data_IF_512122765735
#
_entry.id   IF_512122765735
#
_cell.length_a   1.000
_cell.length_b   1.000
_cell.length_c   1.000
_cell.angle_alpha   90.00
_cell.angle_beta   90.00
_cell.angle_gamma   90.00
#
_symmetry.space_group_name_H-M   'P 1'
#
loop_
_entity.id
_entity.type
_entity.pdbx_description
1 polymer ?
#
# COMPACT_ATOMS: atom_id res chain seq x y z
N UNK A 1 -50.51 15.31 -11.91
CA UNK A 1 -49.22 14.62 -12.72
C UNK A 1 -48.21 14.45 -12.29
N UNK A 2 -47.75 16.26 -12.27
CA UNK A 2 -46.64 16.80 -12.21
C UNK A 2 -46.00 16.39 -10.98
N UNK A 3 -46.31 16.51 -9.76
CA UNK A 3 -45.78 16.70 -8.49
C UNK A 3 -44.95 14.90 -8.43
N UNK A 4 -45.59 13.56 -8.85
CA UNK A 4 -44.58 12.59 -8.96
C UNK A 4 -43.16 12.69 -9.76
N UNK A 5 -43.15 13.18 -10.98
CA UNK A 5 -42.05 13.38 -11.80
C UNK A 5 -41.22 14.20 -11.15
N UNK A 6 -41.24 15.26 -10.14
CA UNK A 6 -41.20 16.02 -9.33
C UNK A 6 -39.66 14.70 -8.41
N UNK A 7 -40.78 14.46 -7.45
CA UNK A 7 -40.02 13.40 -6.31
C UNK A 7 -39.39 12.59 -7.07
N UNK A 8 -39.11 11.46 -7.82
CA UNK A 8 -38.59 10.54 -8.81
C UNK A 8 -37.12 11.41 -8.62
N UNK A 9 -37.57 12.71 -9.41
CA UNK A 9 -35.65 13.52 -9.77
C UNK A 9 -35.28 13.36 -8.53
N UNK A 10 -35.80 13.96 -7.25
CA UNK A 10 -34.91 14.98 -6.35
C UNK A 10 -34.40 13.44 -5.99
N UNK A 11 -35.21 12.33 -5.65
CA UNK A 11 -34.80 10.74 -4.77
C UNK A 11 -33.52 10.01 -5.71
N UNK A 12 -33.50 10.64 -7.30
CA UNK A 12 -32.21 10.22 -8.15
C UNK A 12 -31.17 10.81 -7.70
N UNK A 13 -31.50 12.03 -7.87
CA UNK A 13 -30.39 12.79 -7.27
C UNK A 13 -29.76 12.78 -5.75
N UNK A 14 -30.31 12.68 -4.95
CA UNK A 14 -29.52 12.17 -3.44
C UNK A 14 -29.12 10.93 -3.79
N UNK A 15 -29.68 10.16 -4.79
CA UNK A 15 -29.15 8.61 -4.69
C UNK A 15 -27.73 8.89 -5.10
N UNK A 16 -27.75 9.41 -6.42
CA UNK A 16 -26.72 9.63 -6.98
C UNK A 16 -25.17 10.89 -6.10
N UNK A 17 -25.46 11.63 -5.26
CA UNK A 17 -25.21 12.43 -4.46
C UNK A 17 -24.39 11.63 -4.01
N UNK A 18 -25.24 9.87 -3.14
CA UNK A 18 -24.61 9.75 -1.92
C UNK A 18 -23.81 8.68 -2.64
N UNK A 19 -24.05 7.98 -4.01
CA UNK A 19 -22.72 7.26 -4.89
C UNK A 19 -21.49 8.02 -4.71
N UNK A 20 -21.54 8.97 -5.17
CA UNK A 20 -20.31 10.09 -5.64
C UNK A 20 -19.44 10.00 -4.08
N UNK A 21 -19.89 10.52 -3.19
CA UNK A 21 -19.43 10.68 -1.96
C UNK A 21 -19.02 9.17 -1.68
N UNK A 22 -19.38 8.79 -1.75
CA UNK A 22 -19.25 7.06 -1.60
C UNK A 22 -17.81 6.24 -2.27
N UNK A 23 -17.54 7.01 -3.27
CA UNK A 23 -16.80 6.60 -4.25
C UNK A 23 -15.67 7.50 -4.20
N UNK A 24 -16.27 9.03 -3.65
CA UNK A 24 -14.77 10.11 -3.38
C UNK A 24 -14.47 9.52 -2.09
N UNK A 25 -14.91 8.25 -1.21
CA UNK A 25 -14.24 8.22 0.17
C UNK A 25 -13.69 7.22 -0.36
N UNK A 26 -13.83 6.28 -0.80
CA UNK A 26 -12.92 5.06 -1.51
C UNK A 26 -11.89 5.64 -2.06
N UNK A 27 -11.64 6.72 -2.76
CA UNK A 27 -10.33 7.16 -3.39
C UNK A 27 -9.66 8.13 -2.11
N UNK A 28 -10.60 8.83 -1.54
CA UNK A 28 -9.36 9.33 -0.68
C UNK A 28 -8.38 8.08 1.00
N UNK A 29 -9.38 6.81 1.14
CA UNK A 29 -8.54 6.06 1.55
C UNK A 29 -7.70 5.29 1.06
N UNK A 30 -7.43 5.69 -0.50
CA UNK A 30 -6.58 5.07 -0.90
C UNK A 30 -5.80 6.05 -1.43
N UNK A 31 -5.09 7.03 -0.90
CA UNK A 31 -3.84 8.01 -0.61
C UNK A 31 -3.03 7.03 -0.28
N UNK A 32 -2.02 7.17 -1.08
CA UNK A 32 -0.71 6.25 -0.06
C UNK A 32 0.09 7.13 0.93
N UNK A 33 -0.39 6.38 1.89
CA UNK A 33 0.37 7.09 3.64
C UNK A 33 1.86 7.25 3.24
N UNK A 34 2.55 7.81 2.46
CA UNK A 34 3.91 8.54 2.25
C UNK A 34 4.59 7.08 1.58
N UNK A 35 5.66 7.10 0.86
CA UNK A 35 6.14 5.96 -0.03
C UNK A 35 7.50 5.65 1.03
N UNK A 36 7.69 4.29 1.03
CA UNK A 36 8.76 3.64 1.59
C UNK A 36 10.05 4.86 1.28
N UNK A 37 10.98 4.73 2.28
CA UNK A 37 12.14 5.89 2.20
C UNK A 37 13.05 4.72 1.74
N UNK A 38 14.25 5.43 1.21
CA UNK A 38 14.79 4.50 1.11
C UNK A 38 15.88 3.90 2.43
N UNK A 39 16.61 2.84 1.68
CA UNK A 39 17.12 1.42 2.57
C UNK A 39 15.96 0.58 3.61
N UNK A 40 14.86 -0.23 2.74
CA UNK A 40 14.19 -1.31 2.87
C UNK A 40 14.72 -2.43 3.43
N UNK A 41 14.27 -3.14 4.41
CA UNK A 41 14.33 -5.00 4.87
C UNK A 41 13.03 -5.12 4.62
N UNK A 42 12.72 -6.21 3.48
CA UNK A 42 11.70 -6.61 2.49
C UNK A 42 11.88 -8.21 3.09
N UNK A 43 11.05 -8.48 4.40
CA UNK A 43 10.75 -10.00 4.71
C UNK A 43 10.28 -10.74 4.01
N UNK A 44 10.56 -11.83 3.42
CA UNK A 44 10.00 -12.74 2.83
C UNK A 44 9.78 -14.81 3.77
N UNK A 45 8.93 -15.30 2.81
CA UNK A 45 8.58 -16.69 3.63
C UNK A 45 8.49 -17.51 2.74
N UNK A 46 8.12 -18.59 3.40
CA UNK A 46 8.57 -19.99 2.32
C UNK A 46 6.68 -20.27 1.66
N UNK A 47 6.54 -20.46 0.23
CA UNK A 47 5.38 -20.56 -0.33
C UNK A 47 4.64 -19.28 -0.63
N UNK A 48 5.29 -17.99 -0.21
CA UNK A 48 5.20 -16.69 -0.71
C UNK A 48 4.99 -16.27 -2.17
N UNK A 49 3.71 -16.40 -2.81
CA UNK A 49 3.22 -15.88 -4.02
C UNK A 49 4.05 -14.50 -4.29
N UNK A 50 3.31 -14.08 -3.17
CA UNK A 50 4.15 -12.41 -3.71
C UNK A 50 5.13 -11.50 -3.25
N UNK A 51 5.81 -12.95 -3.00
CA UNK A 51 7.30 -11.98 -2.10
C UNK A 51 8.30 -11.74 -3.56
N UNK A 52 8.37 -12.54 -4.61
CA UNK A 52 9.03 -12.67 -6.09
C UNK A 52 8.50 -11.27 -6.41
N UNK A 53 7.41 -11.26 -6.82
CA UNK A 53 6.42 -9.72 -6.71
C UNK A 53 7.54 -8.65 -6.47
N UNK A 54 7.00 -8.78 -5.23
CA UNK A 54 7.74 -7.52 -4.37
C UNK A 54 9.03 -7.66 -4.18
N UNK A 55 9.75 -8.29 -4.06
CA UNK A 55 11.30 -8.50 -4.60
C UNK A 55 11.46 -7.09 -5.91
N UNK A 56 11.16 -7.69 -6.44
CA UNK A 56 11.17 -7.22 -8.05
C UNK A 56 11.49 -6.12 -8.00
N UNK A 57 9.69 -5.51 -7.59
CA UNK A 57 9.45 -4.03 -7.86
C UNK A 57 10.10 -3.47 -6.80
N UNK A 58 10.64 -3.64 -5.69
CA UNK A 58 11.74 -3.31 -4.62
C UNK A 58 12.85 -2.79 -5.47
N UNK A 59 13.64 -3.98 -5.61
CA UNK A 59 15.20 -3.72 -6.58
C UNK A 59 14.31 -3.21 -8.29
N UNK A 60 13.68 -2.71 -8.95
CA UNK A 60 13.33 -2.10 -9.73
C UNK A 60 13.26 -0.59 -9.17
N UNK A 61 13.03 -0.30 -8.03
CA UNK A 61 13.47 1.13 -7.31
C UNK A 61 15.35 1.92 -7.79
N UNK A 62 15.56 1.05 -7.39
CA UNK A 62 17.30 1.25 -7.13
C UNK A 62 17.46 1.11 -5.75
N UNK A 63 16.35 1.12 -5.23
CA UNK A 63 16.95 1.78 -3.95
C UNK A 63 17.79 0.02 -3.28
N UNK A 64 18.56 0.76 -2.29
CA UNK A 64 19.07 -0.68 -1.50
C UNK A 64 18.14 -1.09 -0.36
N UNK A 65 18.05 -2.46 -0.92
CA UNK A 65 17.10 -3.97 -0.54
C UNK A 65 17.42 -4.66 0.54
N UNK A 66 17.42 -5.00 1.61
CA UNK A 66 17.80 -5.88 2.48
C UNK A 66 16.52 -7.05 2.54
N UNK A 67 16.80 -8.33 2.59
CA UNK A 67 16.10 -9.72 1.81
C UNK A 67 16.09 -10.46 3.60
N UNK A 68 15.04 -10.53 4.40
CA UNK A 68 15.56 -11.51 5.46
C UNK A 68 13.85 -12.34 5.63
N UNK A 69 14.49 -13.76 5.80
CA UNK A 69 13.86 -14.95 5.86
C UNK A 69 12.98 -14.25 7.21
N UNK A 70 11.11 -14.73 7.23
CA UNK A 70 10.59 -14.69 8.20
C UNK A 70 10.59 -15.82 9.24
N UNK A 71 11.86 -16.36 9.42
CA UNK A 71 11.84 -17.61 10.27
C UNK A 71 13.18 -17.04 10.77
N UNK A 72 13.81 -15.83 10.42
CA UNK A 72 14.90 -15.35 11.41
C UNK A 72 14.31 -14.83 12.72
N UNK A 73 14.72 -15.14 13.49
CA UNK A 73 14.42 -15.20 15.42
C UNK A 73 14.25 -13.49 15.84
N UNK A 74 15.24 -12.59 15.13
CA UNK A 74 15.04 -11.34 15.33
C UNK A 74 14.07 -10.93 14.81
N UNK A 75 12.94 -11.20 14.15
CA UNK A 75 12.01 -10.68 13.56
C UNK A 75 10.57 -11.29 14.32
N UNK A 76 11.09 -12.35 15.42
CA UNK A 76 9.71 -12.63 16.65
C UNK A 76 9.16 -11.30 16.99
N UNK A 77 10.46 -10.20 17.68
CA UNK A 77 9.93 -9.29 18.46
C UNK A 77 8.81 -8.30 17.62
N UNK A 78 8.77 -8.32 16.26
CA UNK A 78 8.05 -7.84 15.25
C UNK A 78 6.66 -8.31 14.92
N UNK A 79 6.36 -9.50 15.39
CA UNK A 79 4.76 -10.10 15.70
C UNK A 79 4.27 -10.05 13.91
N UNK A 80 5.41 -10.06 13.04
CA UNK A 80 4.80 -10.10 11.43
C UNK A 80 3.57 -10.95 11.43
N UNK A 81 2.34 -10.49 11.11
CA UNK A 81 1.30 -11.93 10.74
C UNK A 81 1.43 -12.21 9.88
N UNK A 82 2.39 -11.68 8.68
CA UNK A 82 1.86 -11.97 7.24
C UNK A 82 3.24 -11.34 6.34
N UNK A 83 3.82 -12.03 5.32
CA UNK A 83 4.61 -11.93 4.11
C UNK A 83 3.73 -11.71 3.15
N UNK A 84 4.41 -10.79 2.10
CA UNK A 84 6.05 -10.24 2.39
C UNK A 84 5.20 -9.37 2.92
N UNK A 85 6.57 -8.91 3.76
CA UNK A 85 6.35 -7.60 4.99
C UNK A 85 7.26 -6.47 4.43
N UNK A 86 7.49 -5.57 3.83
CA UNK A 86 8.36 -4.80 3.97
C UNK A 86 8.65 -3.20 5.11
N UNK A 87 9.55 -3.24 5.53
CA UNK A 87 10.07 -2.47 6.76
C UNK A 87 10.98 -1.64 7.19
N UNK A 88 10.82 -0.68 7.08
CA UNK A 88 12.06 0.68 6.82
C UNK A 88 12.50 0.90 8.27
N UNK A 89 13.56 1.20 8.21
CA UNK A 89 14.27 0.73 9.58
C UNK A 89 15.44 2.18 9.73
N UNK A 90 14.94 3.12 10.51
CA UNK A 90 16.06 4.53 10.91
C UNK A 90 16.36 4.03 12.04
N UNK A 91 18.01 4.44 12.41
CA UNK A 91 18.81 4.27 13.47
C UNK A 91 18.56 3.26 14.37
N UNK A 92 17.98 2.08 13.52
CA UNK A 92 17.92 0.35 14.42
C UNK A 92 16.39 0.69 15.18
N UNK A 93 15.66 1.46 14.62
CA UNK A 93 14.17 1.00 15.08
C UNK A 93 13.16 1.03 13.75
N UNK A 94 12.44 0.50 13.75
CA UNK A 94 11.25 0.12 12.70
C UNK A 94 10.28 1.46 13.04
N UNK A 95 10.08 2.60 11.57
CA UNK A 95 9.53 3.59 11.65
C UNK A 95 8.37 3.16 10.56
N UNK A 96 8.44 1.86 9.70
CA UNK A 96 7.55 2.08 8.82
C UNK A 96 7.30 0.45 8.81
N UNK A 97 6.11 -0.29 8.89
CA UNK A 97 5.68 -1.13 8.38
C UNK A 97 4.98 -1.59 6.97
N UNK A 98 4.83 -2.01 6.06
CA UNK A 98 4.14 -2.84 5.12
C UNK A 98 3.89 -4.17 5.03
N UNK A 99 2.56 -4.36 4.76
CA UNK A 99 2.40 -6.16 4.82
C UNK A 99 1.72 -6.12 3.15
N UNK A 100 1.73 -7.48 2.49
CA UNK A 100 1.21 -8.02 1.49
C UNK A 100 0.73 -7.16 0.35
N UNK A 101 0.34 -6.93 -0.32
CA UNK A 101 0.26 -6.26 -1.47
C UNK A 101 0.32 -4.56 -1.85
N UNK A 102 0.36 -4.27 -0.68
CA UNK A 102 0.80 -3.04 -0.12
C UNK A 102 2.03 -2.60 -0.64
N UNK A 103 3.35 -3.37 -0.56
CA UNK A 103 4.51 -3.31 -0.57
C UNK A 103 4.86 -3.12 -2.15
N UNK A 104 4.30 -3.93 -2.55
CA UNK A 104 4.31 -3.93 -4.27
C UNK A 104 3.68 -2.60 -5.23
N UNK A 105 2.46 -1.60 -4.60
CA UNK A 105 2.44 -0.57 -4.55
C UNK A 105 2.61 0.36 -4.26
N UNK A 106 3.62 0.63 -3.19
CA UNK A 106 4.25 1.07 -2.57
C UNK A 106 5.77 1.48 -3.12
N UNK A 107 6.10 -0.07 -3.43
CA UNK A 107 7.30 -0.34 -4.30
C UNK A 107 7.23 0.79 -6.01
N UNK A 108 6.07 0.81 -6.23
CA UNK A 108 5.54 1.18 -8.00
C UNK A 108 5.86 2.70 -7.27
N UNK A 109 5.22 3.30 -6.34
CA UNK A 109 5.31 4.74 -6.11
C UNK A 109 6.63 5.19 -5.54
N UNK A 110 7.37 4.53 -5.35
CA UNK A 110 8.12 4.73 -4.95
C UNK A 110 9.53 5.14 -6.17
N UNK A 111 9.08 4.29 -7.15
CA UNK A 111 10.03 4.01 -8.49
C UNK A 111 9.32 5.40 -9.00
N UNK A 112 8.09 6.16 -9.11
CA UNK A 112 7.67 7.07 -10.26
C UNK A 112 8.03 8.00 -9.20
N UNK A 113 8.52 8.11 -7.83
CA UNK A 113 9.00 10.01 -7.34
C UNK A 113 10.36 9.47 -7.48
N UNK A 114 10.94 8.48 -7.56
CA UNK A 114 12.61 8.86 -8.15
C UNK A 114 12.96 9.27 -9.23
N UNK A 115 11.98 8.86 -10.56
CA UNK A 115 11.95 9.02 -11.86
C UNK A 115 11.42 10.56 -11.80
N UNK A 116 11.37 11.36 -10.91
CA UNK A 116 10.75 13.02 -11.23
C UNK A 116 11.76 13.31 -10.79
N UNK A 117 13.08 12.64 -9.84
CA UNK A 117 14.09 13.77 -8.57
C UNK A 117 15.10 13.13 -10.08
N UNK A 118 15.32 12.61 -10.76
CA UNK A 118 16.27 12.34 -11.85
C UNK A 118 15.96 12.80 -13.35
#
# INVERSE_FOLDING_TARGET
>A
MTVVWQTLFVIGAVAAAFWITGLTARRMSSRPRSPLPEGVVLVVGPGCRLCDEAELALRSTGAPVTIVDFRDKRLDALRLGTVPAALAVTSGEVVMRRVGRSVIDDAAELARSLSREG
#
